data_IF_652900103838
#
_entry.id   IF_652900103838
#
_cell.length_a   1.000
_cell.length_b   1.000
_cell.length_c   1.000
_cell.angle_alpha   90.00
_cell.angle_beta   90.00
_cell.angle_gamma   90.00
#
_symmetry.space_group_name_H-M   'P 1'
#
loop_
_entity.id
_entity.type
_entity.pdbx_description
1 polymer ?
#
# COMPACT_ATOMS: atom_id res chain seq x y z
N UNK A 1 40.28 -13.85 5.52
CA UNK A 1 41.25 -12.50 5.73
C UNK A 1 40.17 -11.47 5.39
N UNK A 2 39.89 -10.76 6.78
CA UNK A 2 38.95 -10.02 6.42
C UNK A 2 39.86 -8.16 6.21
N UNK A 3 39.78 -8.21 5.04
CA UNK A 3 39.73 -6.82 3.66
C UNK A 3 38.53 -5.88 4.56
N UNK A 4 39.14 -4.77 5.41
CA UNK A 4 38.06 -4.03 5.92
C UNK A 4 38.12 -3.27 4.80
N UNK A 5 36.89 -2.91 4.64
CA UNK A 5 35.85 -2.26 4.12
C UNK A 5 35.81 -0.55 4.39
N UNK A 6 37.56 0.21 4.66
CA UNK A 6 37.53 1.54 5.64
C UNK A 6 38.08 2.36 4.05
N UNK A 7 38.76 1.44 3.31
CA UNK A 7 39.67 2.53 2.30
C UNK A 7 38.45 3.00 1.00
N UNK A 8 37.78 3.12 0.90
CA UNK A 8 37.51 3.93 -0.28
C UNK A 8 37.02 5.29 0.11
N UNK A 9 37.70 6.29 0.62
CA UNK A 9 37.51 7.89 0.62
C UNK A 9 37.70 8.48 -0.67
N UNK A 10 37.26 8.08 -2.24
CA UNK A 10 37.56 8.50 -3.19
C UNK A 10 35.85 8.82 -3.94
N UNK A 11 35.55 9.71 -3.87
CA UNK A 11 34.11 9.73 -4.99
C UNK A 11 34.15 9.19 -6.21
N UNK A 12 33.24 8.08 -6.49
CA UNK A 12 32.78 7.62 -7.69
C UNK A 12 33.77 8.48 -8.68
N UNK A 13 34.22 8.22 -9.23
CA UNK A 13 34.77 8.84 -10.60
C UNK A 13 33.53 9.33 -11.52
N UNK A 14 33.48 10.44 -12.65
CA UNK A 14 32.76 10.95 -12.98
C UNK A 14 32.44 9.73 -14.75
N UNK A 15 33.02 9.44 -14.78
CA UNK A 15 33.35 7.93 -16.04
C UNK A 15 32.30 6.86 -14.86
N UNK A 16 32.48 5.99 -13.81
CA UNK A 16 31.60 5.26 -13.19
C UNK A 16 30.07 5.76 -12.64
N UNK A 17 29.85 7.22 -12.38
CA UNK A 17 28.67 7.32 -12.00
C UNK A 17 27.83 7.49 -13.56
N UNK A 18 28.83 7.96 -14.93
CA UNK A 18 27.66 7.92 -16.13
C UNK A 18 27.56 6.42 -16.33
N UNK A 19 28.41 5.60 -16.39
CA UNK A 19 28.27 4.24 -16.76
C UNK A 19 27.19 3.59 -15.96
N UNK A 20 27.50 3.89 -14.07
CA UNK A 20 26.02 3.33 -13.93
C UNK A 20 24.52 3.89 -13.51
N UNK A 21 24.70 5.20 -14.53
CA UNK A 21 23.51 5.52 -15.26
C UNK A 21 22.72 5.03 -16.24
N UNK A 22 23.93 4.81 -17.26
CA UNK A 22 23.44 4.20 -18.28
C UNK A 22 23.02 2.85 -18.73
N UNK A 23 23.53 2.10 -17.20
CA UNK A 23 23.33 0.75 -17.20
C UNK A 23 22.02 0.85 -16.03
N UNK A 24 21.62 2.15 -15.59
CA UNK A 24 20.21 2.09 -14.92
C UNK A 24 20.49 2.17 -13.10
N UNK A 25 21.22 2.05 -12.94
CA UNK A 25 21.49 1.73 -11.46
C UNK A 25 21.70 2.69 -10.83
N UNK A 26 20.28 3.56 -10.44
CA UNK A 26 19.95 4.37 -9.54
C UNK A 26 19.24 4.26 -7.83
N UNK A 27 20.08 5.69 -7.35
CA UNK A 27 19.80 4.97 -6.06
C UNK A 27 18.02 4.77 -5.77
N UNK A 28 17.49 3.70 -5.34
CA UNK A 28 16.29 3.57 -4.64
C UNK A 28 16.14 3.25 -2.83
N UNK A 29 15.36 4.25 -2.57
CA UNK A 29 14.40 4.61 -1.06
C UNK A 29 13.18 3.74 -1.43
N UNK A 30 13.31 2.20 -1.04
CA UNK A 30 11.88 1.64 -1.05
C UNK A 30 11.44 2.31 0.23
N UNK A 31 11.88 2.81 1.11
CA UNK A 31 11.21 3.81 2.32
C UNK A 31 10.55 4.48 1.87
N UNK A 32 10.57 5.73 1.28
CA UNK A 32 9.73 6.84 0.77
C UNK A 32 8.54 6.14 0.01
N UNK A 33 8.87 5.03 -1.03
CA UNK A 33 7.68 4.71 -1.93
C UNK A 33 6.73 3.94 -1.04
N UNK A 34 7.43 3.74 0.31
CA UNK A 34 6.49 2.90 1.15
C UNK A 34 5.14 3.92 1.83
N UNK A 35 6.10 4.88 2.51
CA UNK A 35 5.51 5.83 3.07
C UNK A 35 4.95 6.40 2.35
N UNK A 36 4.80 7.32 1.02
CA UNK A 36 4.30 7.95 -0.20
C UNK A 36 2.60 7.16 -0.39
N UNK A 37 2.73 5.47 -0.38
CA UNK A 37 1.78 5.00 -0.48
C UNK A 37 0.82 5.17 0.37
N UNK A 38 1.53 4.74 1.68
CA UNK A 38 0.48 4.93 2.65
C UNK A 38 0.08 5.93 3.11
N UNK A 39 0.48 7.34 3.19
CA UNK A 39 -0.16 8.36 3.31
C UNK A 39 -1.26 8.36 2.10
N UNK A 40 -0.98 8.51 0.87
CA UNK A 40 -1.88 8.91 -0.11
C UNK A 40 -3.50 7.82 -0.34
N UNK A 41 -2.90 6.36 0.37
CA UNK A 41 -3.93 5.37 0.95
C UNK A 41 -4.85 5.66 1.74
N UNK A 42 -3.86 6.08 3.47
CA UNK A 42 -4.71 7.05 3.98
C UNK A 42 -6.03 8.39 4.05
N UNK A 43 -4.97 8.99 3.29
CA UNK A 43 -5.88 10.35 2.61
C UNK A 43 -6.82 10.13 1.50
N UNK A 44 -6.74 8.90 0.44
CA UNK A 44 -8.20 8.67 -0.12
C UNK A 44 -9.31 7.83 0.83
N UNK A 45 -9.02 6.78 1.36
CA UNK A 45 -9.79 6.46 2.29
C UNK A 45 -10.35 7.44 3.11
N UNK A 46 -9.86 7.77 4.41
CA UNK A 46 -10.00 8.82 4.86
C UNK A 46 -11.20 9.98 4.43
N UNK A 47 -10.89 10.61 3.08
CA UNK A 47 -11.86 11.16 2.31
C UNK A 47 -12.97 10.46 1.35
N UNK A 48 -12.85 9.48 1.23
CA UNK A 48 -14.05 8.64 0.01
C UNK A 48 -14.22 7.36 1.03
N UNK A 49 -13.45 7.30 1.86
CA UNK A 49 -14.39 5.76 2.18
C UNK A 49 -15.56 5.56 2.94
N UNK A 50 -15.82 6.97 3.92
CA UNK A 50 -17.35 6.91 3.77
C UNK A 50 -18.20 7.23 3.07
N UNK A 51 -18.25 7.45 1.81
CA UNK A 51 -19.04 7.10 0.51
C UNK A 51 -19.03 5.91 0.08
N UNK A 52 -17.75 5.36 0.13
CA UNK A 52 -17.43 3.75 -0.06
C UNK A 52 -18.32 2.52 0.94
N UNK A 53 -18.84 3.27 2.70
CA UNK A 53 -19.16 2.91 3.27
C UNK A 53 -20.95 2.69 2.96
N UNK A 54 -21.47 3.80 2.14
CA UNK A 54 -22.30 4.14 2.34
C UNK A 54 -23.30 3.16 0.48
N UNK A 55 -22.36 3.63 0.03
CA UNK A 55 -22.49 2.54 -1.39
C UNK A 55 -22.89 0.77 -0.95
N UNK A 56 -22.13 0.89 0.06
CA UNK A 56 -21.92 -0.77 0.34
C UNK A 56 -23.22 -1.51 1.72
N UNK A 57 -23.68 -0.50 1.99
CA UNK A 57 -24.71 -0.46 3.04
C UNK A 57 -26.35 -0.05 2.44
N UNK A 58 -26.54 0.45 1.53
CA UNK A 58 -27.52 0.93 0.56
C UNK A 58 -27.57 -0.51 -0.40
N UNK A 59 -26.54 -0.91 -0.75
CA UNK A 59 -26.14 -2.55 -1.11
C UNK A 59 -26.98 -3.19 -0.49
N UNK A 60 -26.62 -3.81 0.55
CA UNK A 60 -26.59 -4.61 1.51
C UNK A 60 -28.20 -4.36 1.91
N UNK A 61 -28.70 -3.44 2.16
CA UNK A 61 -29.60 -2.97 2.44
C UNK A 61 -30.94 -3.48 1.34
N UNK A 62 -30.85 -3.26 0.21
CA UNK A 62 -31.35 -3.28 -1.02
C UNK A 62 -31.62 -4.84 -1.30
N UNK A 63 -30.49 -5.62 -1.35
CA UNK A 63 -30.40 -7.05 -1.52
C UNK A 63 -30.80 -7.99 -0.50
N UNK A 64 -31.14 -7.18 0.76
CA UNK A 64 -31.76 -7.95 1.90
C UNK A 64 -33.10 -7.79 1.59
N UNK A 65 -33.51 -6.66 1.44
CA UNK A 65 -34.88 -5.89 1.25
C UNK A 65 -36.35 -6.72 0.27
N UNK A 66 -34.96 -6.52 -1.12
CA UNK A 66 -35.78 -7.20 -1.93
C UNK A 66 -35.12 -8.49 -2.86
N UNK A 67 -35.80 -9.56 -1.91
CA UNK A 67 -36.28 -10.68 -2.89
C UNK A 67 -37.61 -10.80 -3.36
N UNK A 68 -37.79 -10.05 -4.57
CA UNK A 68 -39.08 -10.14 -5.46
C UNK A 68 -39.44 -11.62 -5.09
N UNK A 69 -40.74 -11.58 -4.81
CA UNK A 69 -41.61 -13.04 -5.35
C UNK A 69 -41.79 -13.00 -7.11
N UNK A 70 -41.44 -13.85 -7.75
CA UNK A 70 -41.24 -13.74 -8.90
C UNK A 70 -39.67 -13.90 -9.50
N UNK A 71 -38.92 -13.74 -9.12
CA UNK A 71 -37.40 -14.33 -9.98
C UNK A 71 -36.73 -15.54 -9.86
N UNK A 72 -38.12 -16.02 -11.49
CA UNK A 72 -37.94 -16.82 -11.58
C UNK A 72 -36.62 -17.36 -12.47
N UNK A 73 -36.07 -16.85 -12.70
CA UNK A 73 -34.68 -16.88 -14.30
C UNK A 73 -33.77 -15.95 -13.77
N UNK A 74 -32.54 -16.40 -14.52
CA UNK A 74 -31.53 -16.20 -14.09
C UNK A 74 -30.96 -14.53 -15.07
N UNK A 75 -32.15 -14.27 -16.08
CA UNK A 75 -32.05 -13.49 -16.65
C UNK A 75 -32.05 -11.95 -16.31
N UNK A 76 -32.67 -12.03 -15.08
CA UNK A 76 -33.15 -11.02 -14.35
C UNK A 76 -32.06 -10.47 -13.05
N UNK A 77 -31.31 -11.29 -13.02
CA UNK A 77 -30.45 -11.21 -11.79
C UNK A 77 -29.65 -10.36 -12.55
N UNK A 78 -29.00 -9.90 -14.02
CA UNK A 78 -27.64 -9.95 -14.55
C UNK A 78 -27.71 -8.40 -14.51
N UNK A 79 -28.77 -7.58 -15.20
CA UNK A 79 -28.58 -5.87 -14.82
C UNK A 79 -28.11 -5.30 -13.55
N UNK A 80 -28.60 -6.06 -12.80
CA UNK A 80 -28.62 -6.09 -11.10
C UNK A 80 -27.25 -6.45 -11.01
N UNK A 81 -26.91 -7.14 -10.95
CA UNK A 81 -25.24 -7.75 -10.55
C UNK A 81 -24.27 -7.03 -11.25
N UNK A 82 -24.58 -6.43 -12.43
CA UNK A 82 -23.65 -5.38 -13.65
C UNK A 82 -24.00 -4.06 -12.84
N UNK A 83 -25.17 -3.61 -12.34
CA UNK A 83 -25.06 -2.23 -11.88
C UNK A 83 -24.26 -2.08 -10.43
N UNK A 84 -24.88 -3.43 -9.88
CA UNK A 84 -23.54 -3.53 -8.59
C UNK A 84 -22.24 -3.43 -8.66
N UNK A 85 -21.79 -4.07 -9.73
CA UNK A 85 -20.24 -4.52 -10.20
C UNK A 85 -20.05 -2.72 -10.68
N UNK A 86 -20.19 -1.67 -11.26
CA UNK A 86 -20.21 -0.77 -11.68
C UNK A 86 -19.80 0.41 -10.55
N UNK A 87 -21.14 -0.06 -9.86
CA UNK A 87 -21.11 0.88 -8.75
C UNK A 87 -20.12 0.60 -7.30
N UNK A 88 -19.59 -0.56 -7.50
CA UNK A 88 -18.29 -1.04 -6.79
C UNK A 88 -17.53 -0.56 -6.85
N UNK A 89 -16.81 -0.49 -8.61
CA UNK A 89 -16.28 -0.02 -9.40
C UNK A 89 -15.60 1.54 -9.26
N UNK A 90 -16.74 2.08 -9.22
CA UNK A 90 -16.71 3.48 -9.18
C UNK A 90 -16.03 3.91 -7.63
N UNK A 91 -16.35 2.98 -6.54
CA UNK A 91 -15.74 3.20 -5.25
C UNK A 91 -14.45 3.27 -5.05
N UNK A 92 -14.04 2.19 -5.90
CA UNK A 92 -12.69 1.61 -5.90
C UNK A 92 -11.95 2.15 -6.84
N UNK A 93 -12.71 3.22 -7.68
CA UNK A 93 -11.66 3.40 -8.94
C UNK A 93 -10.67 4.57 -8.20
N UNK A 94 -10.86 5.74 -7.86
CA UNK A 94 -10.46 6.78 -7.06
C UNK A 94 -8.94 6.00 -6.23
N UNK A 95 -9.12 4.79 -5.44
CA UNK A 95 -7.97 3.67 -4.62
C UNK A 95 -7.16 3.66 -5.80
N UNK A 96 -7.35 3.03 -6.72
CA UNK A 96 -6.72 2.45 -7.70
C UNK A 96 -5.62 3.85 -8.79
N UNK A 97 -6.65 4.48 -8.92
CA UNK A 97 -6.04 5.80 -9.83
C UNK A 97 -5.11 6.00 -8.92
N UNK A 98 -5.35 6.50 -7.37
CA UNK A 98 -4.18 7.27 -6.55
C UNK A 98 -3.29 6.35 -6.41
N UNK A 99 -3.24 5.07 -6.55
CA UNK A 99 -2.49 4.52 -6.13
C UNK A 99 -1.48 4.17 -7.48
N UNK A 100 -2.00 4.37 -8.54
CA UNK A 100 -0.85 3.70 -9.78
C UNK A 100 -0.65 5.34 -9.70
N UNK A 101 -1.14 6.51 -9.32
CA UNK A 101 -0.41 7.53 -9.41
C UNK A 101 0.68 8.18 -8.95
N UNK A 102 0.48 7.75 -7.69
CA UNK A 102 1.81 7.29 -6.65
C UNK A 102 2.90 6.48 -7.30
N UNK A 103 2.25 5.21 -7.87
CA UNK A 103 3.92 4.66 -8.07
C UNK A 103 4.21 4.95 -9.63
N UNK A 104 3.75 6.07 -10.16
CA UNK A 104 4.61 6.66 -11.71
C UNK A 104 5.21 7.69 -10.63
N UNK A 105 4.90 8.29 -9.69
CA UNK A 105 5.80 9.64 -9.41
C UNK A 105 6.57 9.18 -8.61
N UNK A 106 6.28 8.21 -7.34
CA UNK A 106 7.80 7.50 -7.39
C UNK A 106 8.60 6.88 -8.19
N UNK A 107 8.38 6.33 -8.92
CA UNK A 107 8.90 5.47 -10.24
C UNK A 107 9.99 7.13 -10.53
N UNK A 108 8.91 8.23 -11.13
CA UNK A 108 9.76 9.36 -12.34
C UNK A 108 10.89 10.20 -11.34
N UNK A 109 9.98 9.98 -9.98
CA UNK A 109 11.08 10.73 -8.79
C UNK A 109 12.28 9.97 -8.68
N UNK A 110 12.36 8.88 -8.57
CA UNK A 110 13.83 7.90 -8.36
C UNK A 110 14.44 7.25 -9.84
N UNK A 111 13.73 7.29 -10.80
CA UNK A 111 14.25 6.90 -11.73
C UNK A 111 14.49 7.94 -12.68
N UNK A 112 13.86 8.89 -12.94
CA UNK A 112 13.86 9.80 -13.79
C UNK A 112 13.20 9.71 -15.36
N UNK A 113 12.68 10.05 -16.01
CA UNK A 113 11.93 10.20 -16.92
C UNK A 113 13.45 9.44 -18.00
N UNK A 114 14.14 8.25 -18.23
CA UNK A 114 14.92 7.70 -18.70
C UNK A 114 14.43 6.30 -19.41
N UNK A 115 13.91 6.05 -20.26
CA UNK A 115 13.49 4.61 -21.28
C UNK A 115 14.82 3.90 -21.39
N UNK A 116 15.44 2.89 -21.25
CA UNK A 116 15.88 1.90 -21.51
C UNK A 116 15.31 0.41 -22.04
N UNK A 117 15.23 0.83 -23.47
CA UNK A 117 14.89 -0.68 -23.73
C UNK A 117 16.03 -2.01 -24.10
N UNK A 118 17.30 -1.31 -23.18
CA UNK A 118 18.03 -2.54 -23.54
C UNK A 118 17.40 -3.61 -21.88
N UNK A 119 17.21 -2.85 -21.01
CA UNK A 119 16.30 -4.14 -19.43
C UNK A 119 15.45 -4.52 -19.81
N UNK A 120 14.26 -4.24 -20.87
CA UNK A 120 13.78 -5.63 -21.43
C UNK A 120 14.38 -6.57 -22.18
N UNK A 121 15.84 -6.88 -21.86
CA UNK A 121 16.00 -7.95 -22.52
C UNK A 121 16.16 -9.10 -21.59
N UNK A 122 15.68 -10.09 -22.17
CA UNK A 122 15.63 -10.99 -21.28
C UNK A 122 17.21 -11.88 -20.49
N UNK A 123 17.35 -11.44 -19.57
CA UNK A 123 18.90 -12.19 -18.90
C UNK A 123 18.86 -13.21 -18.11
N UNK A 124 19.50 -14.20 -17.69
CA UNK A 124 19.12 -15.53 -17.16
C UNK A 124 20.58 -15.20 -16.10
N UNK A 125 21.55 -14.59 -15.84
CA UNK A 125 22.43 -14.44 -14.99
C UNK A 125 21.90 -13.55 -14.07
N UNK A 126 21.17 -12.48 -14.06
CA UNK A 126 20.25 -11.70 -12.96
C UNK A 126 19.12 -13.24 -12.11
N UNK A 127 18.90 -14.08 -12.21
CA UNK A 127 18.14 -15.07 -11.33
C UNK A 127 19.24 -15.64 -10.58
N UNK A 128 20.34 -15.99 -10.86
CA UNK A 128 21.17 -16.85 -10.14
C UNK A 128 21.75 -16.19 -9.28
N UNK A 129 22.20 -14.74 -9.43
CA UNK A 129 23.03 -13.94 -8.29
C UNK A 129 21.84 -13.89 -7.42
N UNK A 130 20.81 -13.69 -7.64
CA UNK A 130 19.60 -13.65 -6.61
C UNK A 130 19.64 -14.43 -5.42
N UNK A 131 20.18 -15.84 -5.49
CA UNK A 131 19.62 -16.69 -4.83
C UNK A 131 21.61 -17.13 -3.31
N UNK A 132 22.45 -16.33 -4.14
CA UNK A 132 23.73 -16.53 -3.45
C UNK A 132 24.00 -15.50 -2.53
N UNK A 133 23.14 -13.97 -3.07
CA UNK A 133 23.27 -13.05 -2.21
C UNK A 133 22.54 -12.69 -0.69
N UNK A 134 22.35 -13.33 0.19
CA UNK A 134 21.72 -13.47 1.16
C UNK A 134 22.17 -13.48 2.65
N UNK A 135 23.86 -13.47 2.24
CA UNK A 135 25.04 -13.93 3.16
C UNK A 135 25.32 -12.08 3.40
N UNK A 136 24.75 -11.05 2.57
CA UNK A 136 25.56 -10.05 2.87
C UNK A 136 24.81 -9.41 4.16
N UNK A 137 26.24 -8.52 4.74
CA UNK A 137 25.54 -7.74 5.94
C UNK A 137 25.03 -6.64 5.65
N UNK A 138 24.42 -6.00 4.34
CA UNK A 138 23.39 -5.38 3.72
C UNK A 138 22.15 -6.04 4.52
N UNK A 139 21.78 -7.22 4.16
CA UNK A 139 20.77 -7.69 4.30
C UNK A 139 20.35 -7.81 5.94
N UNK A 140 21.64 -7.99 6.92
CA UNK A 140 21.04 -8.35 8.28
C UNK A 140 20.67 -6.63 9.28
N UNK A 141 21.22 -5.91 7.96
CA UNK A 141 20.42 -4.54 8.13
C UNK A 141 19.56 -3.95 8.37
N UNK A 142 19.01 -4.59 7.15
CA UNK A 142 17.86 -4.76 6.55
C UNK A 142 16.66 -5.40 7.42
N UNK A 143 17.31 -6.31 8.05
CA UNK A 143 16.04 -7.56 8.87
C UNK A 143 16.17 -6.46 10.29
N UNK A 144 17.00 -5.99 10.94
CA UNK A 144 17.44 -5.26 12.24
C UNK A 144 16.17 -4.45 12.12
N UNK A 145 16.54 -2.98 11.10
CA UNK A 145 15.45 -2.06 10.58
C UNK A 145 14.55 -2.22 10.17
N UNK A 146 13.69 -3.34 9.94
CA UNK A 146 12.43 -4.15 9.50
C UNK A 146 12.05 -4.37 10.45
N UNK A 147 12.25 -4.97 11.99
CA UNK A 147 12.21 -5.37 13.05
C UNK A 147 12.26 -4.28 13.85
N UNK A 148 12.25 -2.89 13.99
CA UNK A 148 12.85 -1.95 14.57
C UNK A 148 11.29 -0.94 14.12
N UNK A 149 11.20 -1.18 12.79
CA UNK A 149 10.01 -0.16 12.13
C UNK A 149 8.64 -1.32 12.93
N UNK A 150 8.88 -2.84 12.44
CA UNK A 150 7.56 -3.65 12.97
C UNK A 150 7.24 -3.13 14.40
N UNK A 151 8.17 -3.23 15.51
CA UNK A 151 7.97 -2.74 16.68
C UNK A 151 7.73 -1.10 17.45
N UNK A 152 8.12 -0.41 16.27
CA UNK A 152 7.70 1.05 16.28
C UNK A 152 6.18 1.13 16.10
N UNK A 153 5.50 0.49 14.73
CA UNK A 153 4.13 0.46 14.11
C UNK A 153 3.27 -0.44 15.51
N UNK A 154 3.99 -1.77 15.72
CA UNK A 154 2.70 -2.04 16.47
C UNK A 154 3.00 -1.59 18.16
N UNK A 155 4.05 -0.50 18.58
CA UNK A 155 4.24 0.22 19.61
C UNK A 155 3.07 1.49 19.29
N UNK A 156 2.74 1.99 18.30
CA UNK A 156 2.00 2.92 18.13
C UNK A 156 0.49 2.41 17.84
N UNK A 157 0.05 1.72 17.33
CA UNK A 157 -0.83 0.91 17.30
C UNK A 157 -1.42 0.42 18.58
N UNK A 158 -0.68 -0.32 19.47
CA UNK A 158 -0.96 -0.64 20.45
C UNK A 158 -1.44 0.22 22.05
N UNK A 159 -0.41 1.16 21.96
CA UNK A 159 -0.49 2.04 22.83
C UNK A 159 -2.13 3.42 22.41
N UNK A 160 -2.48 3.66 21.13
CA UNK A 160 -3.13 3.54 20.32
C UNK A 160 -4.61 2.92 21.27
N UNK A 161 -4.79 1.73 20.92
CA UNK A 161 -5.69 0.66 21.70
C UNK A 161 -5.98 0.81 22.98
N UNK A 162 -4.53 0.95 23.65
CA UNK A 162 -4.87 1.04 25.09
C UNK A 162 -5.48 2.25 25.78
N UNK A 163 -4.94 3.34 25.23
CA UNK A 163 -5.50 4.84 25.86
C UNK A 163 -6.84 4.65 24.84
N UNK A 164 -7.55 4.32 24.25
CA UNK A 164 -8.73 4.19 23.96
C UNK A 164 -10.14 3.06 24.21
N UNK A 165 -9.19 2.20 24.88
CA UNK A 165 -9.81 0.70 25.20
C UNK A 165 -11.46 1.13 25.42
N UNK A 166 -11.78 2.38 26.39
CA UNK A 166 -12.57 2.14 27.20
C UNK A 166 -13.79 3.03 25.86
N UNK A 167 -13.27 3.65 25.18
CA UNK A 167 -14.04 4.30 23.93
C UNK A 167 -14.26 3.17 23.34
N UNK A 168 -13.41 2.08 22.43
CA UNK A 168 -13.28 0.46 22.15
C UNK A 168 -14.60 -0.31 22.79
N UNK A 169 -14.67 -0.74 23.84
CA UNK A 169 -15.40 -1.39 24.35
C UNK A 169 -17.00 -1.01 24.70
N UNK A 170 -17.35 0.26 24.38
CA UNK A 170 -18.70 0.82 24.83
C UNK A 170 -18.94 0.81 23.31
N UNK A 171 -18.10 0.66 21.99
CA UNK A 171 -18.91 0.65 20.91
C UNK A 171 -19.39 -0.79 20.74
N UNK A 172 -19.44 -1.82 21.70
CA UNK A 172 -20.37 -2.79 21.48
C UNK A 172 -21.83 -2.36 22.10
N UNK A 173 -21.84 -1.42 22.69
CA UNK A 173 -23.45 -0.87 23.05
C UNK A 173 -24.08 0.29 22.26
N UNK A 174 -23.08 0.68 21.20
CA UNK A 174 -24.05 1.88 20.13
C UNK A 174 -24.28 0.73 19.16
N UNK A 175 -25.30 1.52 18.31
CA UNK A 175 -26.15 0.86 17.22
C UNK A 175 -25.16 0.59 16.40
N UNK A 176 -25.38 -0.45 15.13
CA UNK A 176 -23.96 -0.74 14.25
C UNK A 176 -23.27 0.33 13.78
N UNK A 177 -24.09 0.79 12.98
CA UNK A 177 -24.21 1.73 12.25
C UNK A 177 -22.42 3.21 12.72
N UNK A 178 -23.03 3.62 14.37
CA UNK A 178 -22.35 4.19 15.10
C UNK A 178 -20.96 4.00 15.37
N UNK A 179 -21.34 2.64 15.75
CA UNK A 179 -20.03 1.57 16.05
C UNK A 179 -18.67 1.75 14.64
N UNK A 180 -19.47 1.48 13.69
CA UNK A 180 -18.79 0.98 12.11
C UNK A 180 -18.32 2.29 12.45
N UNK A 181 -18.79 3.79 11.92
CA UNK A 181 -18.83 4.93 11.99
C UNK A 181 -17.08 5.45 13.02
N UNK A 182 -17.09 5.27 14.20
CA UNK A 182 -16.22 4.87 14.88
C UNK A 182 -15.08 4.30 14.91
N UNK A 183 -15.14 2.65 14.41
CA UNK A 183 -14.16 2.49 14.40
C UNK A 183 -13.34 2.78 13.23
N UNK A 184 -14.67 3.15 12.33
CA UNK A 184 -13.39 3.99 10.91
C UNK A 184 -12.71 5.51 11.35
N UNK A 185 -13.61 6.14 11.80
CA UNK A 185 -12.85 7.38 12.68
C UNK A 185 -11.43 7.16 13.54
N UNK A 186 -11.27 5.68 14.30
CA UNK A 186 -10.37 5.26 14.58
C UNK A 186 -9.11 4.77 14.28
N UNK A 187 -9.37 3.92 12.99
CA UNK A 187 -8.71 3.24 12.07
C UNK A 187 -7.95 4.42 11.48
N UNK A 188 -8.45 5.53 10.92
CA UNK A 188 -7.99 6.29 10.04
C UNK A 188 -7.28 7.41 10.86
N UNK A 189 -7.62 7.64 12.08
CA UNK A 189 -6.90 8.34 13.05
C UNK A 189 -5.03 7.72 13.15
N UNK A 190 -5.49 6.19 13.45
CA UNK A 190 -4.27 5.19 13.69
C UNK A 190 -3.65 5.97 12.46
N UNK A 191 -3.85 5.50 11.36
CA UNK A 191 -3.00 5.65 9.79
C UNK A 191 -2.10 6.91 10.00
N UNK A 192 -2.81 8.38 10.16
CA UNK A 192 -1.99 9.40 9.79
C UNK A 192 -0.97 9.62 11.10
N UNK A 193 -1.19 8.63 11.98
CA UNK A 193 0.04 8.56 13.36
C UNK A 193 1.35 7.67 12.53
N UNK A 194 1.31 6.73 11.99
CA UNK A 194 2.33 5.87 11.58
C UNK A 194 2.60 6.18 10.22
#
# INVERSE_FOLDING_TARGET
MAESLEDRKHPATALRRRRAKQEGLFPRSQEWSVALVWLVGVAILDFWGAYGLEVVSNWLADSLVEIPAGVGSLGDWYPRVWGWFLRVMLVGFPLMVGFFCVGLAVHFAQAGFEFRAERLAWNWGHMVAGLVGWRDAQVVKQLVSGVLKLFMVTGVVGASLWNRMGEVVGWSELPLERALGAAWGFLMGIGWWI
#
